data_IF_020566681171
#
_entry.id   IF_020566681171
#
_cell.length_a   1.000
_cell.length_b   1.000
_cell.length_c   1.000
_cell.angle_alpha   90.00
_cell.angle_beta   90.00
_cell.angle_gamma   90.00
#
_symmetry.space_group_name_H-M   'P 1'
#
loop_
_entity.id
_entity.type
_entity.pdbx_description
1 polymer ?
#
# COMPACT_ATOMS: atom_id res chain seq x y z
N UNK A 1 20.28 -7.93 9.65
CA UNK A 1 20.78 -8.79 8.52
C UNK A 1 20.00 -10.01 8.14
N UNK A 2 19.01 -10.35 7.66
CA UNK A 2 18.30 -11.07 6.36
C UNK A 2 17.65 -10.44 5.47
N UNK A 3 17.62 -9.64 4.72
CA UNK A 3 17.10 -9.65 3.04
C UNK A 3 17.44 -10.83 2.59
N UNK A 4 16.86 -11.81 2.47
CA UNK A 4 16.39 -12.50 1.86
C UNK A 4 15.37 -12.54 0.66
N UNK A 5 15.50 -12.83 -0.46
CA UNK A 5 14.29 -12.48 -1.41
C UNK A 5 14.51 -11.10 -2.06
N UNK A 6 15.78 -10.84 -2.71
CA UNK A 6 16.13 -9.82 -4.01
C UNK A 6 15.32 -10.71 -4.88
N UNK A 7 14.43 -9.63 -5.74
CA UNK A 7 13.80 -10.18 -7.36
C UNK A 7 15.39 -9.82 -8.21
N UNK A 8 15.96 -11.13 -8.21
CA UNK A 8 16.75 -11.43 -9.49
C UNK A 8 16.75 -10.59 -10.48
N UNK A 9 17.27 -9.58 -10.86
CA UNK A 9 17.01 -9.09 -12.35
C UNK A 9 17.84 -10.32 -13.24
N UNK A 10 17.19 -10.77 -14.33
CA UNK A 10 17.63 -11.60 -14.87
C UNK A 10 19.03 -11.06 -15.76
N UNK A 11 20.67 -11.27 -15.73
CA UNK A 11 21.73 -10.74 -16.86
C UNK A 11 20.86 -10.73 -18.61
N UNK A 12 21.68 -9.73 -19.27
CA UNK A 12 21.37 -10.60 -20.39
C UNK A 12 22.27 -11.52 -20.68
N UNK A 13 21.42 -12.34 -21.04
CA UNK A 13 22.65 -13.53 -22.31
C UNK A 13 22.10 -13.24 -23.68
N UNK A 14 23.91 -13.57 -23.77
CA UNK A 14 24.30 -13.48 -25.52
C UNK A 14 22.89 -14.59 -26.40
N UNK A 15 23.23 -14.06 -27.57
CA UNK A 15 22.38 -14.15 -28.99
C UNK A 15 21.45 -16.20 -29.02
N UNK A 16 21.00 -16.55 -29.29
CA UNK A 16 20.02 -17.37 -29.31
C UNK A 16 18.45 -17.32 -30.11
N UNK A 17 17.71 -17.92 -31.07
CA UNK A 17 16.96 -17.48 -31.47
C UNK A 17 15.78 -16.53 -31.13
N UNK A 18 15.35 -15.43 -31.70
CA UNK A 18 14.48 -15.04 -31.56
C UNK A 18 13.06 -15.44 -30.75
N UNK A 19 12.89 -15.24 -29.71
CA UNK A 19 11.47 -15.71 -29.12
C UNK A 19 10.80 -14.74 -29.14
N UNK A 20 9.61 -14.47 -29.92
CA UNK A 20 8.25 -13.21 -29.92
C UNK A 20 8.19 -12.99 -28.80
N UNK A 21 7.87 -11.60 -28.48
CA UNK A 21 7.31 -11.20 -27.44
C UNK A 21 6.07 -11.86 -26.98
N UNK A 22 6.19 -12.70 -25.90
CA UNK A 22 4.93 -13.40 -25.56
C UNK A 22 4.00 -11.73 -25.00
N UNK A 23 3.65 -11.20 -25.91
CA UNK A 23 2.01 -10.24 -25.80
C UNK A 23 1.68 -11.21 -24.80
N UNK A 24 1.03 -10.55 -23.65
CA UNK A 24 0.20 -10.56 -23.03
C UNK A 24 -0.77 -11.09 -23.15
N UNK A 25 -1.10 -11.84 -23.01
CA UNK A 25 -2.53 -12.47 -22.89
C UNK A 25 -3.64 -11.98 -22.50
N UNK A 26 -4.38 -11.62 -23.33
CA UNK A 26 -6.24 -10.79 -22.87
C UNK A 26 -6.01 -10.93 -21.58
N UNK A 27 -5.46 -10.13 -20.42
CA UNK A 27 -6.20 -10.41 -19.37
C UNK A 27 -5.16 -10.41 -18.05
N UNK A 28 -4.02 -9.94 -18.56
CA UNK A 28 -2.61 -9.63 -17.93
C UNK A 28 -2.46 -8.23 -17.82
N UNK A 29 -2.46 -7.81 -16.21
CA UNK A 29 -2.24 -6.36 -15.90
C UNK A 29 -0.55 -7.01 -15.43
N UNK A 30 0.11 -5.22 -16.10
CA UNK A 30 1.27 -4.99 -15.65
C UNK A 30 1.85 -3.96 -14.27
N UNK A 31 2.81 -5.13 -13.54
CA UNK A 31 2.75 -3.95 -12.30
C UNK A 31 3.42 -3.24 -12.62
N UNK A 32 2.76 -1.93 -11.74
CA UNK A 32 3.42 0.07 -12.11
C UNK A 32 4.27 -0.03 -10.41
N UNK A 33 5.06 1.01 -11.18
CA UNK A 33 5.78 1.76 -9.81
C UNK A 33 5.36 2.77 -8.87
N UNK A 34 5.31 2.72 -8.11
CA UNK A 34 5.05 3.64 -6.79
C UNK A 34 4.65 4.96 -7.25
N UNK A 35 5.78 5.56 -7.87
CA UNK A 35 5.25 7.12 -8.60
C UNK A 35 4.29 7.07 -9.76
N UNK A 36 4.29 5.95 -10.96
CA UNK A 36 3.02 6.10 -11.65
C UNK A 36 1.45 5.81 -10.80
N UNK A 37 1.59 4.77 -10.15
CA UNK A 37 0.71 4.48 -9.24
C UNK A 37 0.00 5.70 -8.73
N UNK A 38 0.62 6.80 -7.90
CA UNK A 38 0.65 7.98 -7.41
C UNK A 38 0.25 9.15 -8.21
N UNK A 39 1.08 8.97 -9.12
CA UNK A 39 1.02 9.91 -10.01
C UNK A 39 -0.67 10.78 -10.52
N UNK A 40 -1.68 10.05 -10.66
CA UNK A 40 -2.66 10.25 -11.02
C UNK A 40 -3.05 11.57 -10.30
N UNK A 41 -4.12 12.72 -11.12
CA UNK A 41 -4.31 13.93 -10.41
C UNK A 41 -5.46 13.90 -8.92
N UNK A 42 -6.36 12.86 -8.91
CA UNK A 42 -6.81 12.32 -8.01
C UNK A 42 -6.17 11.84 -5.95
N UNK A 43 -4.94 11.65 -7.09
CA UNK A 43 -4.05 10.95 -5.49
C UNK A 43 -3.10 11.64 -5.22
N UNK A 44 -2.54 12.68 -6.59
CA UNK A 44 -1.87 13.71 -6.02
C UNK A 44 -2.68 14.97 -5.21
N UNK A 45 -4.18 14.87 -5.04
CA UNK A 45 -5.06 16.12 -4.51
C UNK A 45 -5.19 15.35 -3.04
N UNK A 46 -5.20 14.20 -3.18
CA UNK A 46 -4.90 13.35 -1.70
C UNK A 46 -4.25 13.22 -0.94
N UNK A 47 -2.85 13.18 -1.45
CA UNK A 47 -1.63 13.14 -1.08
C UNK A 47 -1.10 14.70 -0.60
N UNK A 48 -1.63 15.98 -1.07
CA UNK A 48 -1.55 17.11 -0.53
C UNK A 48 -2.61 17.59 0.46
N UNK A 49 -3.76 16.94 0.77
CA UNK A 49 -4.84 17.03 1.76
C UNK A 49 -3.95 16.08 2.89
N UNK A 50 -3.81 15.20 2.65
CA UNK A 50 -3.04 14.47 4.03
C UNK A 50 -1.47 15.35 4.26
N UNK A 51 -0.73 16.01 3.17
CA UNK A 51 0.58 16.67 4.04
C UNK A 51 -0.03 18.01 4.81
N UNK A 52 -1.07 18.38 4.36
CA UNK A 52 -1.96 19.94 4.51
C UNK A 52 -2.40 19.49 6.36
N UNK A 53 -2.62 18.41 6.44
CA UNK A 53 -2.87 18.02 7.84
C UNK A 53 -1.92 17.35 9.04
N UNK A 54 -0.71 17.18 8.55
CA UNK A 54 0.55 16.59 8.92
C UNK A 54 1.02 17.66 9.77
N UNK A 55 1.04 18.91 9.62
CA UNK A 55 1.90 19.93 10.00
C UNK A 55 3.58 20.15 10.10
N UNK A 56 3.56 19.14 9.35
CA UNK A 56 5.48 18.70 9.19
C UNK A 56 5.54 19.69 7.92
N UNK A 57 6.76 19.62 6.96
CA UNK A 57 7.44 20.02 6.25
C UNK A 57 7.60 19.19 5.09
N UNK A 58 7.95 19.80 3.99
CA UNK A 58 7.68 19.00 2.92
C UNK A 58 8.78 17.43 2.79
N UNK A 59 9.86 17.55 3.39
CA UNK A 59 10.98 17.04 3.27
C UNK A 59 10.52 15.92 4.57
N UNK A 60 9.94 16.07 5.76
CA UNK A 60 9.53 14.86 6.79
C UNK A 60 8.53 14.36 6.28
N UNK A 61 7.67 15.03 5.37
CA UNK A 61 6.58 14.40 4.84
C UNK A 61 6.97 13.30 3.93
N UNK A 62 7.78 13.60 2.92
CA UNK A 62 8.12 12.34 2.14
C UNK A 62 8.77 11.75 2.78
N UNK A 63 9.47 11.56 3.86
CA UNK A 63 10.30 10.84 4.77
C UNK A 63 9.24 9.92 5.63
N UNK A 64 8.18 10.72 6.12
CA UNK A 64 7.24 10.13 7.15
C UNK A 64 6.01 9.77 6.52
N UNK A 65 5.29 9.96 5.44
CA UNK A 65 3.88 9.31 4.81
C UNK A 65 4.30 8.96 3.68
N UNK A 66 4.90 9.99 2.71
CA UNK A 66 5.27 9.57 1.30
C UNK A 66 5.82 7.65 1.20
N UNK A 67 7.20 7.88 1.94
CA UNK A 67 8.06 6.44 1.87
C UNK A 67 7.49 5.58 2.43
N UNK A 68 6.35 5.55 3.18
CA UNK A 68 5.42 4.58 3.51
C UNK A 68 4.57 3.76 2.09
N UNK A 69 4.17 5.60 1.84
CA UNK A 69 2.77 4.90 1.17
C UNK A 69 2.93 4.21 -0.21
N UNK A 70 4.34 4.66 -0.67
CA UNK A 70 5.28 4.18 -1.69
C UNK A 70 5.40 2.21 -1.66
N UNK A 71 5.72 1.72 -1.12
CA UNK A 71 5.59 0.41 -0.69
C UNK A 71 3.78 -0.49 -0.61
N UNK A 72 2.98 0.28 0.25
CA UNK A 72 1.68 0.01 0.12
C UNK A 72 1.34 0.06 -1.45
N UNK A 73 1.66 1.35 -2.00
CA UNK A 73 1.30 1.44 -3.53
C UNK A 73 1.30 0.23 -4.45
N UNK A 74 3.28 -0.13 -3.65
CA UNK A 74 3.51 -1.38 -5.24
C UNK A 74 3.02 -2.22 -4.16
N UNK A 75 2.33 -2.93 -3.02
CA UNK A 75 1.43 -3.65 -2.96
C UNK A 75 0.32 -4.02 -3.55
N UNK A 76 -0.42 -3.23 -3.08
CA UNK A 76 -1.84 -3.32 -3.56
C UNK A 76 -2.35 -3.01 -5.00
N UNK A 77 -1.08 -2.02 -6.14
CA UNK A 77 -1.24 -1.79 -7.06
C UNK A 77 -2.86 -1.78 -8.28
N UNK A 78 -3.51 -2.60 -8.90
CA UNK A 78 -4.62 -2.43 -9.39
C UNK A 78 -5.70 -2.92 -8.91
N UNK A 79 -5.37 -3.44 -7.83
CA UNK A 79 -6.27 -4.05 -6.69
C UNK A 79 -7.85 -3.57 -6.49
N UNK A 80 -8.99 -3.86 -6.65
CA UNK A 80 -10.06 -3.39 -6.17
C UNK A 80 -10.33 -3.27 -4.61
N UNK A 81 -10.76 -2.77 -4.01
CA UNK A 81 -10.97 -2.48 -2.82
C UNK A 81 -12.30 -2.96 -2.20
N UNK A 82 -13.34 -3.43 -3.16
CA UNK A 82 -14.38 -4.34 -2.48
C UNK A 82 -15.05 -4.81 -4.05
N UNK A 83 -16.07 -5.55 -4.35
CA UNK A 83 -16.51 -6.65 -5.03
C UNK A 83 -17.54 -5.90 -6.01
N UNK A 84 -18.33 -5.24 -5.22
CA UNK A 84 -19.60 -4.54 -5.82
C UNK A 84 -20.00 -3.28 -5.12
N UNK A 85 -19.09 -2.86 -4.42
CA UNK A 85 -19.50 -1.32 -3.50
C UNK A 85 -18.02 0.06 -3.99
N UNK A 86 -18.18 0.97 -3.30
CA UNK A 86 -17.56 2.11 -3.70
C UNK A 86 -16.08 1.62 -3.67
N UNK A 87 -15.07 1.57 -5.16
CA UNK A 87 -14.11 1.09 -5.11
C UNK A 87 -13.95 -0.26 -5.11
N UNK A 88 -14.52 -0.50 -6.09
CA UNK A 88 -14.55 -2.11 -6.87
C UNK A 88 -14.00 -1.85 -8.47
N UNK A 89 -12.92 -0.58 -8.53
CA UNK A 89 -12.20 -0.84 -9.89
C UNK A 89 -11.04 -0.69 -9.48
N UNK A 90 -10.56 -1.41 -10.94
CA UNK A 90 -8.71 -1.18 -11.17
C UNK A 90 -8.27 0.21 -10.44
N UNK A 91 -7.38 -0.46 -8.90
CA UNK A 91 -6.69 0.56 -8.31
C UNK A 91 -7.50 1.03 -7.41
N UNK A 92 -8.68 1.02 -6.97
CA UNK A 92 -9.98 0.71 -6.03
C UNK A 92 -9.25 0.95 -4.44
N UNK A 93 -8.04 -0.39 -4.38
CA UNK A 93 -7.64 -0.62 -3.18
C UNK A 93 -6.55 0.81 -2.58
N UNK A 94 -6.13 1.75 -3.88
CA UNK A 94 -5.03 2.40 -3.29
C UNK A 94 -6.12 3.66 -3.14
N UNK A 95 -6.86 4.21 -3.80
CA UNK A 95 -7.70 5.29 -3.54
C UNK A 95 -8.45 4.81 -2.43
N UNK A 96 -9.39 4.14 -1.66
CA UNK A 96 -9.72 3.74 -0.25
C UNK A 96 -8.90 4.25 0.57
N UNK A 97 -7.19 3.81 0.60
CA UNK A 97 -6.61 3.85 1.70
C UNK A 97 -6.32 5.01 1.69
N UNK A 98 -5.91 6.14 0.49
CA UNK A 98 -5.53 7.30 0.52
C UNK A 98 -6.89 8.05 1.35
N UNK A 99 -8.15 7.69 0.83
CA UNK A 99 -9.17 8.54 0.70
C UNK A 99 -9.21 8.32 2.98
N UNK A 100 -9.44 7.45 3.07
CA UNK A 100 -9.62 6.92 4.34
C UNK A 100 -8.68 7.91 5.78
N UNK A 101 -7.13 7.43 4.89
CA UNK A 101 -5.81 8.00 5.84
C UNK A 101 -6.40 9.82 5.71
N UNK A 102 -6.70 10.61 4.54
CA UNK A 102 -7.29 11.76 4.31
C UNK A 102 -8.27 12.02 5.28
N UNK A 103 -8.93 11.49 5.89
CA UNK A 103 -10.19 11.71 6.26
C UNK A 103 -10.30 11.35 7.92
N UNK A 104 -9.32 10.51 8.43
CA UNK A 104 -9.00 9.89 9.68
C UNK A 104 -7.98 11.22 10.41
N UNK A 105 -7.11 11.70 9.26
CA UNK A 105 -6.19 13.28 9.48
C UNK A 105 -7.15 14.32 9.96
N UNK A 106 -7.92 14.44 9.22
CA UNK A 106 -8.74 15.56 9.00
C UNK A 106 -9.50 15.32 11.06
N UNK A 107 -10.18 13.90 11.57
CA UNK A 107 -10.54 13.30 12.47
C UNK A 107 -9.67 13.91 13.61
N UNK A 108 -9.15 13.32 13.65
CA UNK A 108 -7.57 13.85 14.47
C UNK A 108 -7.15 15.24 14.91
N UNK A 109 -7.14 16.30 14.14
CA UNK A 109 -6.88 17.73 14.21
C UNK A 109 -7.64 17.96 15.38
N UNK A 110 -9.16 17.58 15.45
CA UNK A 110 -10.15 18.32 16.25
C UNK A 110 -9.93 17.31 17.91
N UNK A 111 -8.94 15.94 18.06
CA UNK A 111 -8.59 15.59 19.41
C UNK A 111 -7.05 15.95 19.79
N UNK A 112 -6.64 16.26 20.93
CA UNK A 112 -5.69 16.23 21.75
C UNK A 112 -5.12 14.79 22.24
N UNK A 113 -4.59 14.15 21.91
CA UNK A 113 -3.80 12.97 21.73
C UNK A 113 -2.29 13.06 22.77
N UNK A 114 -2.03 12.14 23.56
CA UNK A 114 -2.86 10.94 23.73
C UNK A 114 -3.91 11.64 24.66
N UNK A 115 -5.25 10.73 25.12
CA UNK A 115 -6.10 11.39 25.59
C UNK A 115 -5.82 11.34 27.52
N UNK A 116 -6.16 12.41 27.59
CA UNK A 116 -5.89 12.04 29.70
C UNK A 116 -4.44 12.55 29.74
N UNK A 117 -3.51 12.86 29.24
CA UNK A 117 -2.11 12.90 29.17
C UNK A 117 -2.08 14.90 29.32
N UNK A 118 -0.91 15.41 29.98
CA UNK A 118 -1.09 16.45 30.07
C UNK A 118 -0.54 17.23 28.97
N UNK A 119 -0.89 18.75 28.95
CA UNK A 119 -1.14 19.49 27.57
C UNK A 119 0.94 19.41 27.17
N UNK A 120 1.90 19.64 27.93
CA UNK A 120 2.85 19.69 27.35
C UNK A 120 3.72 18.01 26.86
N UNK A 121 2.66 16.83 27.55
CA UNK A 121 2.92 15.50 27.24
C UNK A 121 2.25 15.42 25.53
N UNK A 122 1.11 15.85 25.60
CA UNK A 122 -0.09 15.77 24.21
C UNK A 122 0.79 16.59 23.14
N UNK A 123 1.47 17.70 23.72
CA UNK A 123 1.95 18.57 22.39
C UNK A 123 3.25 17.70 21.70
N UNK A 124 4.12 17.32 22.82
CA UNK A 124 5.43 16.51 22.39
C UNK A 124 5.75 15.19 21.68
N UNK A 125 4.15 14.94 21.80
CA UNK A 125 3.73 13.21 21.08
C UNK A 125 2.61 13.74 19.53
N UNK A 126 2.71 15.04 19.98
CA UNK A 126 1.64 15.76 18.64
C UNK A 126 1.42 14.80 16.98
N UNK A 127 3.02 14.78 16.78
CA UNK A 127 3.24 14.48 15.39
C UNK A 127 3.16 12.67 15.69
N UNK A 128 3.90 12.23 16.59
CA UNK A 128 3.88 11.03 16.44
C UNK A 128 2.45 9.95 16.41
N UNK A 129 1.59 10.69 17.27
CA UNK A 129 -0.05 10.49 17.45
C UNK A 129 -0.66 10.64 15.86
N UNK A 130 -0.20 11.80 15.02
CA UNK A 130 -0.79 11.55 13.84
C UNK A 130 -0.30 10.84 13.02
N UNK A 131 1.41 10.35 12.78
CA UNK A 131 1.86 9.39 12.16
C UNK A 131 0.93 7.95 12.41
N UNK A 132 0.97 7.89 13.86
CA UNK A 132 0.11 6.64 14.16
C UNK A 132 -0.86 6.18 13.87
N UNK A 133 -1.95 7.51 13.68
CA UNK A 133 -3.60 7.37 13.27
C UNK A 133 -3.25 7.15 11.48
N UNK A 134 -2.24 7.87 10.91
CA UNK A 134 -2.27 7.63 9.52
C UNK A 134 -1.59 6.50 9.12
N UNK A 135 -0.81 5.92 9.87
CA UNK A 135 -0.13 4.69 9.56
C UNK A 135 -1.60 2.97 10.11
N UNK A 136 -1.90 3.33 11.15
CA UNK A 136 -3.21 2.61 11.56
C UNK A 136 -4.15 2.13 10.57
N UNK A 137 -4.61 3.48 10.04
CA UNK A 137 -5.64 3.49 9.34
C UNK A 137 -5.22 3.21 7.53
N UNK A 138 -4.03 3.42 7.06
CA UNK A 138 -3.50 3.26 6.11
C UNK A 138 -3.70 1.27 5.91
N UNK A 139 -3.13 0.60 6.95
CA UNK A 139 -2.88 -0.44 6.69
C UNK A 139 -4.25 -1.19 7.32
N UNK A 140 -5.45 -0.61 7.88
CA UNK A 140 -6.34 -1.30 8.31
C UNK A 140 -7.15 -2.59 7.41
N UNK A 141 -7.16 -2.38 6.62
CA UNK A 141 -7.39 -3.11 5.30
C UNK A 141 -6.88 -3.52 4.64
N UNK A 142 -5.48 -4.04 4.97
CA UNK A 142 -4.21 -4.53 3.85
C UNK A 142 -4.55 -5.76 3.71
N UNK A 143 -5.10 -6.59 4.74
CA UNK A 143 -5.17 -8.02 5.03
C UNK A 143 -6.17 -8.66 3.69
N UNK A 144 -6.99 -7.69 3.23
CA UNK A 144 -7.92 -7.80 1.81
C UNK A 144 -7.35 -8.51 0.71
N UNK A 145 -6.16 -8.00 0.62
CA UNK A 145 -4.79 -8.43 -0.59
C UNK A 145 -4.53 -9.94 -0.30
N UNK A 146 -4.37 -10.18 0.91
CA UNK A 146 -3.89 -11.58 1.56
C UNK A 146 -5.03 -12.18 1.24
N UNK A 147 -6.32 -12.44 1.71
CA UNK A 147 -7.15 -13.63 2.01
C UNK A 147 -8.57 -13.05 1.24
N UNK A 148 -9.18 -12.12 0.39
CA UNK A 148 -9.97 -12.12 -0.61
C UNK A 148 -9.60 -12.18 -1.85
N UNK A 149 -8.53 -11.69 -2.42
CA UNK A 149 -7.92 -11.97 -3.48
C UNK A 149 -7.20 -13.34 -3.71
N UNK A 150 -7.41 -14.37 -5.04
CA UNK A 150 -6.35 -15.56 -5.36
C UNK A 150 -5.95 -13.95 -6.65
N UNK A 151 -4.28 -13.89 -6.75
CA UNK A 151 -3.24 -13.90 -7.59
C UNK A 151 -2.52 -14.78 -8.00
N UNK A 152 -2.08 -14.51 -9.38
CA UNK A 152 -1.16 -15.97 -10.45
C UNK A 152 -0.79 -14.64 -11.28
N UNK A 153 0.88 -15.14 -11.72
CA UNK A 153 1.82 -14.62 -12.21
C UNK A 153 0.98 -15.43 -14.01
N UNK A 154 1.61 -14.46 -15.02
CA UNK A 154 1.15 -14.97 -15.99
C UNK A 154 1.56 -16.84 -16.91
N UNK A 155 2.64 -16.92 -15.42
CA UNK A 155 3.00 -18.41 -15.84
C UNK A 155 1.86 -19.37 -14.41
N UNK A 156 1.08 -18.82 -14.41
CA UNK A 156 -0.11 -19.39 -13.23
C UNK A 156 0.90 -19.77 -11.75
N UNK A 157 2.28 -19.39 -11.64
CA UNK A 157 2.77 -19.53 -9.61
C UNK A 157 1.45 -18.13 -9.05
N UNK A 158 1.16 -18.91 -7.96
CA UNK A 158 0.32 -18.20 -7.15
C UNK A 158 1.47 -17.00 -6.74
N UNK A 159 0.75 -15.92 -6.68
CA UNK A 159 1.88 -14.74 -5.80
C UNK A 159 1.17 -14.45 -4.17
N UNK A 160 1.74 -14.56 -3.30
CA UNK A 160 1.05 -13.91 -2.16
C UNK A 160 1.88 -12.53 -1.19
N UNK A 161 1.39 -11.59 -0.69
CA UNK A 161 1.87 -10.55 -0.16
C UNK A 161 2.83 -10.37 0.39
N UNK A 162 3.16 -11.50 1.06
CA UNK A 162 4.48 -11.91 2.01
C UNK A 162 5.22 -12.06 1.12
N UNK A 163 5.10 -12.04 0.09
CA UNK A 163 7.04 -12.30 -1.18
C UNK A 163 7.16 -11.17 -1.39
N UNK A 164 6.04 -9.33 -0.71
CA UNK A 164 6.84 -8.80 -1.48
C UNK A 164 6.09 -8.05 -2.80
N UNK A 165 6.25 -7.30 -3.68
CA UNK A 165 5.68 -6.65 -4.39
C UNK A 165 5.71 -7.64 -5.56
N UNK A 166 4.25 -7.14 -6.37
CA UNK A 166 4.55 -8.06 -7.63
C UNK A 166 5.83 -7.61 -8.54
N UNK A 167 6.14 -8.04 -9.03
CA UNK A 167 7.32 -8.29 -10.04
C UNK A 167 6.86 -8.60 -11.04
N UNK A 168 5.85 -9.42 -12.00
CA UNK A 168 5.48 -9.81 -12.85
C UNK A 168 4.01 -9.80 -13.52
N UNK A 169 4.00 -9.61 -14.64
CA UNK A 169 2.09 -9.42 -15.42
C UNK A 169 1.56 -10.32 -14.68
N UNK A 170 0.38 -9.68 -13.83
CA UNK A 170 -0.35 -10.62 -13.19
C UNK A 170 -1.77 -10.64 -13.60
N UNK A 171 -2.88 -11.82 -12.95
CA UNK A 171 -4.09 -11.39 -13.10
C UNK A 171 -4.63 -11.88 -11.67
N UNK A 172 -6.03 -11.54 -11.41
CA UNK A 172 -6.38 -11.56 -9.78
C UNK A 172 -8.24 -11.91 -10.11
N UNK A 173 -8.53 -12.80 -9.49
CA UNK A 173 -9.93 -13.00 -9.02
C UNK A 173 -10.53 -12.92 -7.46
N UNK A 174 -11.30 -12.77 -7.14
CA UNK A 174 -12.24 -13.07 -5.62
C UNK A 174 -12.04 -14.50 -5.58
N UNK A 175 -11.78 -14.66 -4.46
CA UNK A 175 -12.13 -15.99 -3.60
C UNK A 175 -13.42 -16.16 -3.53
N UNK A 176 -13.79 -17.37 -3.95
CA UNK A 176 -15.59 -17.52 -3.64
C UNK A 176 -15.99 -17.53 -2.18
N UNK A 177 -15.08 -18.06 -1.75
CA UNK A 177 -15.01 -18.50 0.35
C UNK A 177 -14.57 -17.45 0.95
N UNK A 178 -14.28 -16.47 0.64
CA UNK A 178 -14.06 -15.59 1.75
C UNK A 178 -14.60 -15.41 2.87
N UNK A 179 -14.21 -15.31 4.02
CA UNK A 179 -14.60 -14.92 5.51
C UNK A 179 -14.46 -13.50 5.70
N UNK A 180 -15.04 -12.55 5.28
CA UNK A 180 -15.35 -11.06 5.50
C UNK A 180 -14.27 -10.67 7.33
N UNK A 181 -14.40 -11.43 7.96
CA UNK A 181 -13.48 -11.02 9.35
C UNK A 181 -11.99 -11.57 9.53
N UNK A 182 -11.74 -12.40 8.25
CA UNK A 182 -10.00 -13.16 8.33
C UNK A 182 -9.34 -11.53 7.79
N UNK A 183 -9.59 -10.75 7.06
CA UNK A 183 -8.95 -9.47 6.66
C UNK A 183 -8.07 -8.70 7.63
N UNK A 184 -9.37 -8.33 8.88
CA UNK A 184 -8.79 -7.60 9.89
C UNK A 184 -7.80 -8.57 10.68
N UNK A 185 -7.69 -9.75 11.14
CA UNK A 185 -6.98 -10.96 11.29
C UNK A 185 -5.47 -10.61 10.49
N UNK A 186 -5.95 -10.89 9.71
CA UNK A 186 -4.58 -10.81 8.58
C UNK A 186 -3.62 -9.45 8.10
N UNK A 187 -3.74 -8.21 8.26
CA UNK A 187 -3.69 -7.20 8.70
C UNK A 187 -2.20 -7.37 9.08
N UNK A 188 -2.13 -7.96 10.35
CA UNK A 188 -0.77 -8.62 11.24
C UNK A 188 0.14 -9.07 10.21
N UNK A 189 0.00 -10.10 9.17
CA UNK A 189 0.80 -10.24 8.39
C UNK A 189 1.89 -9.31 7.34
N UNK A 190 1.03 -8.39 6.90
CA UNK A 190 1.58 -7.55 5.99
C UNK A 190 1.79 -5.81 6.43
N UNK A 191 2.02 -5.76 7.97
CA UNK A 191 2.63 -4.37 8.45
C UNK A 191 4.22 -4.51 7.96
N UNK A 192 4.35 -5.22 8.30
CA UNK A 192 6.31 -5.18 8.45
C UNK A 192 6.87 -4.95 6.89
N UNK A 193 5.84 -5.10 5.80
CA UNK A 193 6.14 -4.93 4.22
C UNK A 193 5.31 -3.66 3.94
N UNK A 194 5.24 -2.85 4.94
CA UNK A 194 4.89 -1.09 4.60
C UNK A 194 5.09 -0.35 5.66
N UNK A 195 5.75 -0.79 6.54
CA UNK A 195 6.73 -0.46 8.04
C UNK A 195 7.89 -0.20 7.79
N UNK A 196 9.09 0.36 7.08
CA UNK A 196 10.13 0.85 7.31
C UNK A 196 10.46 2.35 7.87
N UNK A 197 9.59 2.93 8.48
CA UNK A 197 10.01 4.00 8.40
C UNK A 197 11.67 4.32 9.38
N UNK A 198 12.47 4.71 8.76
CA UNK A 198 13.83 5.06 9.91
C UNK A 198 12.94 5.38 11.14
N UNK A 199 13.23 4.88 12.42
CA UNK A 199 13.40 5.62 13.46
C UNK A 199 13.99 6.79 14.16
N UNK A 200 13.08 7.16 15.15
CA UNK A 200 14.08 8.67 15.38
C UNK A 200 15.44 8.20 15.78
N UNK A 201 16.51 9.04 15.39
CA UNK A 201 17.59 8.94 15.91
C UNK A 201 17.69 9.98 17.27
#
# INVERSE_FOLDING_TARGET
>A
MLSLFHCKKVPPAASAPSARPIEPSKGLTRPELAASLLATPRRQRLLEHIWQRTSVSRSQFAALYRAPLEPYAELVQQFPASESHHHDYPGGMLDHGLEIVAYALKLRQSHLLPAGATPEAQAAQAEAWTAGTAYAVLLHDIGKVAVDLHVEYGDGVVWHPWHGPLCRAYRFRYRPEREYRLHSAATGLLYARVGSAPGPA
#
